data_IF_158128679066
#
_entry.id   IF_158128679066
#
_cell.length_a   1.000
_cell.length_b   1.000
_cell.length_c   1.000
_cell.angle_alpha   90.00
_cell.angle_beta   90.00
_cell.angle_gamma   90.00
#
_symmetry.space_group_name_H-M   'P 1'
#
loop_
_entity.id
_entity.type
_entity.pdbx_description
1 polymer ?
#
# COMPACT_ATOMS: atom_id res chain seq x y z
N UNK A 1 39.40 -9.40 16.02
CA UNK A 1 37.85 -9.16 16.02
C UNK A 1 37.27 -9.31 14.73
N UNK A 2 36.82 -10.51 14.35
CA UNK A 2 36.54 -10.68 13.02
C UNK A 2 35.39 -9.73 12.31
N UNK A 3 35.61 -8.84 11.40
CA UNK A 3 34.36 -7.93 10.70
C UNK A 3 33.85 -8.66 9.68
N UNK A 4 33.51 -9.83 9.25
CA UNK A 4 32.57 -10.67 8.30
C UNK A 4 31.75 -11.22 8.94
N UNK A 5 30.78 -10.29 9.72
CA UNK A 5 29.56 -10.73 9.79
C UNK A 5 28.28 -9.99 8.56
N UNK A 6 28.08 -10.44 7.60
CA UNK A 6 26.88 -10.37 7.15
C UNK A 6 25.52 -10.88 7.34
N UNK A 7 24.85 -9.67 8.19
CA UNK A 7 23.80 -9.95 9.28
C UNK A 7 22.97 -9.97 8.05
N UNK A 8 22.11 -11.28 7.58
CA UNK A 8 21.21 -11.73 7.32
C UNK A 8 20.13 -11.84 7.86
N UNK A 9 19.09 -10.98 8.14
CA UNK A 9 18.14 -11.24 9.15
C UNK A 9 17.19 -12.15 7.89
N UNK A 10 17.43 -13.92 8.12
CA UNK A 10 16.72 -14.76 7.60
C UNK A 10 16.10 -15.01 8.80
N UNK A 11 15.06 -13.99 9.07
CA UNK A 11 13.88 -15.02 9.74
C UNK A 11 12.94 -15.84 8.46
N UNK A 12 13.38 -17.00 8.91
CA UNK A 12 12.79 -17.80 7.81
C UNK A 12 10.83 -18.31 8.58
N UNK A 13 10.45 -17.74 9.72
CA UNK A 13 9.62 -17.85 10.58
C UNK A 13 8.35 -16.97 9.38
N UNK A 14 7.40 -18.27 8.81
CA UNK A 14 6.41 -17.85 8.29
C UNK A 14 5.89 -16.64 7.54
N UNK A 15 6.32 -16.47 6.66
CA UNK A 15 5.70 -15.45 5.51
C UNK A 15 5.26 -16.34 4.76
N UNK A 16 3.71 -16.79 5.22
CA UNK A 16 2.86 -17.45 4.78
C UNK A 16 1.49 -15.83 4.46
N UNK A 17 1.94 -15.32 3.95
CA UNK A 17 0.86 -14.47 3.62
C UNK A 17 -0.53 -15.23 3.26
N UNK A 18 -1.26 -15.84 4.07
CA UNK A 18 -2.78 -16.59 3.50
C UNK A 18 -3.06 -15.74 2.48
N UNK A 19 -3.82 -16.46 1.66
CA UNK A 19 -4.56 -15.38 0.13
C UNK A 19 -5.96 -16.13 0.97
N UNK A 20 -6.73 -14.74 0.71
CA UNK A 20 -7.62 -14.81 1.27
C UNK A 20 -8.36 -13.70 0.15
N UNK A 21 -9.44 -14.83 -1.09
CA UNK A 21 -10.56 -14.34 -1.59
C UNK A 21 -9.88 -13.71 -2.95
N UNK A 22 -8.55 -14.17 -3.06
CA UNK A 22 -7.68 -14.18 -4.32
C UNK A 22 -6.41 -12.82 -3.81
N UNK A 23 -6.79 -12.53 -2.81
CA UNK A 23 -5.82 -11.25 -2.39
C UNK A 23 -5.00 -12.15 -1.24
N UNK A 24 -3.42 -11.23 -1.79
CA UNK A 24 -2.36 -11.90 -0.91
C UNK A 24 -2.43 -10.92 0.91
N UNK A 25 -2.27 -11.80 1.69
CA UNK A 25 -2.21 -11.36 3.33
C UNK A 25 -3.52 -10.79 3.45
N UNK A 26 -3.40 -9.00 4.11
CA UNK A 26 -4.23 -8.52 4.37
C UNK A 26 -4.82 -7.62 4.02
N UNK A 27 -4.82 -7.97 2.51
CA UNK A 27 -5.51 -7.35 1.80
C UNK A 27 -7.15 -7.00 1.31
N UNK A 28 -7.64 -8.24 2.14
CA UNK A 28 -8.52 -8.52 1.98
C UNK A 28 -10.01 -8.29 2.91
N UNK A 29 -9.26 -7.60 3.99
CA UNK A 29 -9.95 -6.85 5.35
C UNK A 29 -9.95 -5.29 4.63
N UNK A 30 -9.29 -4.69 4.09
CA UNK A 30 -9.81 -3.23 3.90
C UNK A 30 -11.19 -3.44 2.94
N UNK A 31 -11.10 -4.27 1.67
CA UNK A 31 -12.32 -4.55 0.81
C UNK A 31 -13.47 -4.90 1.66
N UNK A 32 -13.06 -5.81 2.86
CA UNK A 32 -14.70 -6.22 4.11
C UNK A 32 -14.79 -5.05 4.50
N UNK A 33 -14.50 -4.16 4.89
CA UNK A 33 -14.46 -3.27 5.52
C UNK A 33 -15.05 -1.83 4.91
N UNK A 34 -14.88 -1.63 3.72
CA UNK A 34 -15.07 -0.84 2.87
C UNK A 34 -16.62 -1.10 2.43
N UNK A 35 -16.65 -2.37 2.28
CA UNK A 35 -18.01 -3.68 2.05
C UNK A 35 -19.33 -2.87 2.83
N UNK A 36 -18.87 -3.22 4.14
CA UNK A 36 -19.10 -2.92 5.26
C UNK A 36 -19.92 -1.78 5.65
N UNK A 37 -19.04 -0.10 5.29
CA UNK A 37 -18.94 0.85 5.26
C UNK A 37 -20.11 1.24 4.21
N UNK A 38 -20.08 0.73 2.62
CA UNK A 38 -20.93 1.24 1.59
C UNK A 38 -21.96 0.92 2.02
N UNK A 39 -22.41 -0.31 2.35
CA UNK A 39 -24.00 -1.20 2.86
C UNK A 39 -24.66 -0.58 4.14
N UNK A 40 -23.60 0.28 4.85
CA UNK A 40 -24.11 0.96 6.20
C UNK A 40 -25.00 2.43 5.77
N UNK A 41 -23.77 3.17 4.41
CA UNK A 41 -24.38 4.49 4.18
C UNK A 41 -25.42 4.00 2.95
N UNK A 42 -25.35 3.00 2.08
CA UNK A 42 -26.45 3.21 1.38
C UNK A 42 -27.95 2.68 2.06
N UNK A 43 -28.10 2.01 3.11
CA UNK A 43 -28.66 1.89 4.18
C UNK A 43 -29.26 3.25 4.75
N UNK A 44 -28.44 4.14 5.38
CA UNK A 44 -28.57 5.29 5.90
C UNK A 44 -29.02 6.55 4.57
N UNK A 45 -28.51 6.32 3.79
CA UNK A 45 -29.14 7.18 2.55
C UNK A 45 -31.12 6.51 2.31
N UNK A 46 -30.93 5.34 1.88
CA UNK A 46 -32.49 4.65 1.87
C UNK A 46 -33.11 5.20 3.13
N UNK A 47 -32.91 5.23 4.32
CA UNK A 47 -33.87 5.43 5.51
C UNK A 47 -34.05 6.83 5.57
N UNK A 48 -33.37 7.50 4.98
CA UNK A 48 -33.44 9.38 5.22
C UNK A 48 -34.30 9.64 3.73
N UNK A 49 -35.00 10.90 4.54
CA UNK A 49 -36.12 11.41 3.63
C UNK A 49 -35.34 12.45 3.04
N UNK A 50 -34.89 12.36 2.11
CA UNK A 50 -33.49 13.50 1.46
C UNK A 50 -33.91 13.90 0.20
N UNK A 51 -35.02 13.37 -0.41
CA UNK A 51 -35.75 13.86 -1.96
C UNK A 51 -34.65 13.06 -3.17
N UNK A 52 -33.05 12.72 -2.51
CA UNK A 52 -32.78 11.89 -3.58
C UNK A 52 -33.14 11.10 -4.29
N UNK A 53 -32.60 10.73 -6.20
CA UNK A 53 -33.12 9.67 -6.49
C UNK A 53 -32.06 8.71 -6.33
N UNK A 54 -33.22 7.31 -6.09
CA UNK A 54 -32.33 6.15 -5.37
C UNK A 54 -30.76 6.01 -6.63
N UNK A 55 -30.70 6.53 -7.82
CA UNK A 55 -29.54 6.07 -8.54
C UNK A 55 -28.43 6.69 -7.80
N UNK A 56 -28.66 8.47 -7.15
CA UNK A 56 -27.48 8.85 -6.68
C UNK A 56 -27.17 8.41 -5.11
N UNK A 57 -28.37 7.94 -4.33
CA UNK A 57 -27.77 7.53 -3.41
C UNK A 57 -26.67 6.13 -3.26
N UNK A 58 -27.37 4.99 -4.56
CA UNK A 58 -25.90 4.09 -4.97
C UNK A 58 -24.93 4.03 -5.11
N UNK A 59 -24.68 6.06 -5.90
CA UNK A 59 -23.48 6.11 -6.70
C UNK A 59 -22.69 6.77 -5.58
N UNK A 60 -23.21 7.24 -3.77
CA UNK A 60 -22.98 7.71 -3.77
C UNK A 60 -22.35 6.74 -1.98
N UNK A 61 -23.15 5.60 -1.88
CA UNK A 61 -22.48 4.63 -1.42
C UNK A 61 -21.25 4.02 -1.66
N UNK A 62 -21.42 3.67 -2.80
CA UNK A 62 -20.56 2.92 -3.56
C UNK A 62 -18.99 3.59 -4.01
N UNK A 63 -18.90 4.86 -2.99
CA UNK A 63 -17.41 5.46 -2.93
C UNK A 63 -16.52 4.64 -2.20
N UNK A 64 -17.09 4.02 -1.56
CA UNK A 64 -15.61 3.42 -0.19
C UNK A 64 -15.63 2.45 -1.01
N UNK A 65 -16.23 1.67 -1.32
CA UNK A 65 -15.84 0.46 -2.15
C UNK A 65 -14.96 0.14 -3.26
N UNK A 66 -15.45 1.48 -4.22
CA UNK A 66 -14.82 1.48 -5.61
C UNK A 66 -13.52 2.34 -5.11
N UNK A 67 -12.94 3.31 -4.08
CA UNK A 67 -12.29 4.28 -4.07
C UNK A 67 -10.89 3.21 -3.28
N UNK A 68 -11.45 1.96 -2.21
CA UNK A 68 -10.57 0.83 -1.35
C UNK A 68 -10.10 -0.35 -3.10
N UNK A 69 -10.96 -0.60 -4.07
CA UNK A 69 -10.25 -0.97 -5.10
C UNK A 69 -9.77 -0.21 -5.74
N UNK A 70 -9.78 0.75 -6.41
CA UNK A 70 -9.03 1.55 -7.51
C UNK A 70 -7.57 1.49 -6.59
N UNK A 71 -7.28 1.72 -5.47
CA UNK A 71 -6.42 1.89 -4.29
C UNK A 71 -5.58 0.49 -4.60
N UNK A 72 -6.25 -0.91 -4.15
CA UNK A 72 -5.64 -2.21 -4.25
C UNK A 72 -5.44 -2.41 -6.06
N UNK A 73 -6.11 -1.79 -6.97
CA UNK A 73 -5.48 -2.35 -7.87
C UNK A 73 -4.15 -1.72 -8.36
N UNK A 74 -3.88 -0.51 -8.67
CA UNK A 74 -3.62 0.86 -8.67
C UNK A 74 -2.26 0.56 -7.80
N UNK A 75 -2.29 0.50 -7.21
CA UNK A 75 -0.75 1.15 -6.20
C UNK A 75 -0.61 -0.57 -5.47
N UNK A 76 -1.54 -1.54 -4.88
CA UNK A 76 -0.99 -2.79 -4.45
C UNK A 76 -0.81 -4.26 -5.47
N UNK A 77 -2.08 -4.39 -6.41
CA UNK A 77 -1.74 -5.24 -7.12
C UNK A 77 -0.42 -5.53 -8.18
N UNK A 78 0.34 -6.62 -8.20
CA UNK A 78 1.66 -6.88 -8.60
C UNK A 78 2.31 -5.65 -8.62
N UNK A 79 2.84 -4.79 -7.46
CA UNK A 79 3.20 -4.42 -6.99
C UNK A 79 4.15 -4.55 -5.48
N UNK A 80 5.93 -4.38 -5.78
CA UNK A 80 6.50 -4.43 -4.63
C UNK A 80 5.90 -4.08 -3.47
N UNK A 81 6.04 -4.71 -2.23
CA UNK A 81 5.41 -4.50 -0.53
C UNK A 81 6.35 -3.50 -0.33
N UNK A 82 5.35 -2.28 -0.27
CA UNK A 82 5.52 -0.76 0.23
C UNK A 82 5.98 0.05 -0.82
N UNK A 83 5.34 -0.18 -1.93
CA UNK A 83 5.42 0.41 -2.76
C UNK A 83 4.07 2.13 -2.66
N UNK A 84 3.45 1.68 -2.03
CA UNK A 84 3.01 3.08 -2.07
C UNK A 84 3.22 4.01 -1.00
N UNK A 85 4.00 3.55 0.34
CA UNK A 85 4.83 4.52 0.82
C UNK A 85 6.09 4.57 0.10
N UNK A 86 6.39 3.82 -0.85
CA UNK A 86 7.93 4.47 -1.65
C UNK A 86 7.56 5.66 -2.91
N UNK A 87 6.19 5.89 -3.30
CA UNK A 87 5.53 6.61 -3.96
C UNK A 87 5.75 7.97 -3.81
N UNK A 88 4.66 7.93 -2.31
CA UNK A 88 4.44 9.71 -1.45
C UNK A 88 5.80 9.95 -1.34
N UNK A 89 6.90 9.35 -0.82
CA UNK A 89 7.88 9.54 -0.39
C UNK A 89 8.78 10.05 -1.63
N UNK A 90 8.73 9.62 -2.45
CA UNK A 90 9.66 10.09 -3.73
C UNK A 90 8.66 11.58 -4.29
N UNK A 91 7.30 11.51 -4.03
CA UNK A 91 6.31 12.89 -4.07
C UNK A 91 6.54 13.83 -3.75
N UNK A 92 6.80 13.66 -2.23
CA UNK A 92 7.10 14.61 -1.06
C UNK A 92 8.83 15.11 -1.19
N UNK A 93 9.94 14.28 -1.71
CA UNK A 93 11.41 14.52 -1.22
C UNK A 93 11.59 14.91 -2.46
N UNK A 94 11.16 14.79 -3.77
CA UNK A 94 11.64 14.45 -4.60
C UNK A 94 12.25 13.33 -5.65
N UNK A 95 12.60 13.14 -6.42
CA UNK A 95 13.25 12.29 -7.42
C UNK A 95 14.57 11.46 -6.01
N UNK A 96 14.67 10.78 -5.37
CA UNK A 96 15.91 10.16 -4.65
C UNK A 96 16.77 9.12 -5.19
N UNK A 97 16.64 9.49 -6.62
CA UNK A 97 18.00 8.81 -7.02
C UNK A 97 18.71 10.15 -7.39
N UNK A 98 19.56 10.31 -5.84
CA UNK A 98 20.72 11.27 -5.75
C UNK A 98 21.95 10.73 -6.25
N UNK A 99 22.59 10.79 -7.48
CA UNK A 99 23.82 9.98 -7.72
C UNK A 99 24.79 9.61 -6.52
N UNK A 100 25.15 8.54 -6.46
CA UNK A 100 25.91 8.59 -5.03
C UNK A 100 26.86 9.60 -4.71
N UNK A 101 27.10 10.01 -3.78
CA UNK A 101 28.23 11.18 -3.57
C UNK A 101 29.52 10.58 -3.86
N UNK A 102 30.36 10.84 -4.52
CA UNK A 102 31.80 9.74 -4.84
C UNK A 102 32.24 10.11 -3.49
N UNK A 103 32.32 8.54 -2.32
CA UNK A 103 32.27 8.70 -0.82
C UNK A 103 34.21 9.45 -1.09
N UNK A 104 34.46 10.28 -0.32
CA UNK A 104 36.15 10.64 -0.50
C UNK A 104 36.57 9.62 -0.16
N UNK A 105 37.69 9.26 -1.51
CA UNK A 105 38.13 8.06 -1.25
C UNK A 105 39.21 7.86 0.05
N UNK A 106 39.43 6.86 1.01
CA UNK A 106 39.87 7.04 1.90
C UNK A 106 41.26 6.91 1.55
N UNK A 107 42.12 8.07 2.49
CA UNK A 107 43.19 8.30 2.09
C UNK A 107 44.85 7.02 1.98
N UNK A 108 44.22 6.35 2.27
CA UNK A 108 45.51 4.38 3.01
C UNK A 108 45.20 4.04 1.97
N UNK A 109 43.96 3.97 1.05
CA UNK A 109 43.97 3.49 -0.42
C UNK A 109 45.26 3.75 -1.44
N UNK A 110 46.07 3.07 -1.47
CA UNK A 110 47.01 2.84 -2.83
C UNK A 110 46.04 2.84 -4.22
N UNK A 111 46.67 3.64 -5.24
CA UNK A 111 46.11 3.78 -6.53
C UNK A 111 47.10 2.50 -6.98
N UNK A 112 46.37 1.19 -7.67
CA UNK A 112 46.89 -0.22 -8.32
C UNK A 112 46.32 0.69 -10.01
#
# INVERSE_FOLDING_TARGET
>A
MNETLIYTDTRPRARSTGHAFGFEGNLGMPVIISGMLSVFLLTMLLNGDNGMPIFVKFLLASIPTSLTLTYIVVLRSRKPPRFDLDLFASWINGRSFQPVRIQPRHPFVPNR
#
